data_IF_165113388442
#
_entry.id   IF_165113388442
#
_cell.length_a   1.000
_cell.length_b   1.000
_cell.length_c   1.000
_cell.angle_alpha   90.00
_cell.angle_beta   90.00
_cell.angle_gamma   90.00
#
_symmetry.space_group_name_H-M   'P 1'
#
loop_
_entity.id
_entity.type
_entity.pdbx_description
1 polymer ?
#
# COMPACT_ATOMS: atom_id res chain seq x y z
N UNK A 1 -0.55 35.39 12.04
CA UNK A 1 -1.63 35.27 11.50
C UNK A 1 -1.22 35.53 9.42
N UNK A 2 0.18 35.87 9.26
CA UNK A 2 0.35 35.76 7.87
C UNK A 2 0.16 34.26 7.29
N UNK A 3 1.28 33.12 8.34
CA UNK A 3 0.97 31.88 7.81
C UNK A 3 -0.18 31.39 7.41
N UNK A 4 -1.08 31.28 8.51
CA UNK A 4 -2.68 30.86 8.49
C UNK A 4 -3.43 31.44 6.76
N UNK A 5 -2.86 32.20 6.41
CA UNK A 5 -3.16 33.45 5.14
C UNK A 5 -2.83 32.22 4.29
N UNK A 6 -1.34 31.92 3.99
CA UNK A 6 -0.86 31.67 3.38
C UNK A 6 -0.89 29.62 2.80
N UNK A 7 -1.63 28.70 3.78
CA UNK A 7 -1.75 27.61 3.58
C UNK A 7 -3.23 27.37 2.90
N UNK A 8 -4.34 28.68 3.48
CA UNK A 8 -5.63 28.83 2.39
C UNK A 8 -5.46 29.28 1.48
N UNK A 9 -4.41 30.09 0.99
CA UNK A 9 -4.14 30.53 -0.54
C UNK A 9 -3.28 29.06 -1.02
N UNK A 10 -2.64 28.71 -0.18
CA UNK A 10 -1.89 27.11 -1.26
C UNK A 10 -2.80 26.47 -1.58
N UNK A 11 -4.12 26.07 -1.04
CA UNK A 11 -5.20 25.26 -1.50
C UNK A 11 -5.66 25.54 -3.17
N UNK A 12 -5.45 26.54 -3.09
CA UNK A 12 -5.91 27.64 -4.48
C UNK A 12 -5.09 27.20 -5.33
N UNK A 13 -3.94 27.00 -5.16
CA UNK A 13 -2.40 27.40 -6.09
C UNK A 13 -2.66 24.81 -6.49
N UNK A 14 -3.46 23.85 -5.67
CA UNK A 14 -3.82 22.48 -6.02
C UNK A 14 -4.76 22.66 -7.13
N UNK A 15 -3.98 21.72 -7.47
CA UNK A 15 -5.09 21.36 -8.94
C UNK A 15 -5.80 20.50 -8.68
N UNK A 16 -5.76 19.62 -7.63
CA UNK A 16 -6.58 18.57 -7.10
C UNK A 16 -8.09 19.08 -6.58
N UNK A 17 -9.16 18.82 -6.38
CA UNK A 17 -10.31 19.15 -5.45
C UNK A 17 -9.76 18.47 -4.09
N UNK A 18 -10.19 20.08 -3.52
CA UNK A 18 -9.11 19.92 -1.98
C UNK A 18 -10.32 20.77 -0.72
N UNK A 19 -10.35 20.37 -0.09
CA UNK A 19 -11.23 21.65 1.49
C UNK A 19 -9.74 21.57 2.18
N UNK A 20 -10.31 22.40 3.61
CA UNK A 20 -9.84 22.70 4.62
C UNK A 20 -10.64 22.72 5.58
N UNK A 21 -10.36 21.32 6.56
CA UNK A 21 -11.08 21.45 7.84
C UNK A 21 -10.27 22.26 9.07
N UNK A 22 -11.04 22.78 9.58
CA UNK A 22 -10.46 23.10 11.54
C UNK A 22 -11.75 22.96 12.24
N UNK A 23 -11.34 22.32 13.68
CA UNK A 23 -12.09 22.00 14.87
C UNK A 23 -13.13 21.07 14.06
N UNK A 24 -13.03 20.35 13.05
CA UNK A 24 -14.45 19.37 12.07
C UNK A 24 -15.08 19.88 11.14
N UNK A 25 -15.08 20.94 11.29
CA UNK A 25 -15.66 21.92 10.09
C UNK A 25 -14.91 22.56 9.42
N UNK A 26 -15.70 21.80 7.85
CA UNK A 26 -14.93 22.59 6.57
C UNK A 26 -15.12 23.66 6.42
N UNK A 27 -14.14 24.84 6.16
CA UNK A 27 -13.65 26.03 6.05
C UNK A 27 -13.61 26.69 4.89
N UNK A 28 -13.12 25.92 4.18
CA UNK A 28 -12.76 26.38 2.81
C UNK A 28 -12.65 24.69 1.75
N UNK A 29 -13.07 25.30 0.59
CA UNK A 29 -13.00 24.33 -0.28
C UNK A 29 -12.47 24.90 -1.62
N UNK A 30 -11.25 24.43 -2.33
CA UNK A 30 -11.42 24.67 -3.99
C UNK A 30 -11.57 25.14 -4.57
N UNK A 31 -11.74 25.78 -5.75
CA UNK A 31 -12.29 25.65 -7.30
C UNK A 31 -12.33 24.10 -8.08
N UNK A 32 -11.82 23.56 -7.89
CA UNK A 32 -11.50 22.23 -8.54
C UNK A 32 -12.33 21.30 -7.84
N UNK A 33 -13.14 20.96 -6.38
CA UNK A 33 -14.25 20.46 -5.51
C UNK A 33 -15.62 20.82 -5.71
N UNK A 34 -15.68 22.35 -6.37
CA UNK A 34 -17.39 23.19 -6.63
C UNK A 34 -17.83 21.80 -6.50
N UNK A 35 -17.50 21.06 -7.70
CA UNK A 35 -18.41 20.42 -8.48
C UNK A 35 -18.94 19.35 -7.57
N UNK A 36 -18.44 19.12 -6.11
CA UNK A 36 -18.82 17.91 -5.38
C UNK A 36 -19.40 17.96 -4.53
N UNK A 37 -20.30 19.25 -4.41
CA UNK A 37 -20.98 20.03 -3.62
C UNK A 37 -20.80 20.19 -2.23
N UNK A 38 -19.51 20.17 -1.90
CA UNK A 38 -19.02 20.33 -0.40
C UNK A 38 -19.19 21.51 -0.07
N UNK A 39 -20.11 21.82 1.01
CA UNK A 39 -20.17 22.94 1.68
C UNK A 39 -19.57 23.65 2.77
N UNK A 40 -19.13 24.78 2.99
CA UNK A 40 -18.19 25.12 4.26
C UNK A 40 -19.40 24.90 5.18
N UNK A 41 -18.92 24.90 6.49
CA UNK A 41 -19.39 24.55 7.21
C UNK A 41 -19.96 22.87 8.25
N UNK A 42 -20.27 22.19 7.12
CA UNK A 42 -20.28 20.83 7.08
C UNK A 42 -19.33 20.76 8.19
N UNK A 43 -19.64 19.68 8.81
CA UNK A 43 -19.36 18.21 10.12
C UNK A 43 -18.25 17.49 9.16
N UNK A 44 -17.03 17.17 9.00
CA UNK A 44 -15.98 16.32 8.07
C UNK A 44 -16.64 15.41 8.69
N UNK A 45 -17.34 14.56 9.93
CA UNK A 45 -17.06 13.24 10.26
C UNK A 45 -18.07 12.47 9.28
N UNK A 46 -19.29 13.61 9.14
CA UNK A 46 -20.26 13.52 8.54
C UNK A 46 -20.07 12.52 7.16
N UNK A 47 -18.99 12.94 6.54
CA UNK A 47 -18.73 12.54 5.52
C UNK A 47 -17.53 11.76 5.15
N UNK A 48 -17.53 10.68 6.55
CA UNK A 48 -16.10 9.65 6.49
C UNK A 48 -16.71 8.62 6.39
N UNK A 49 -16.48 7.74 5.51
CA UNK A 49 -16.84 6.19 5.10
C UNK A 49 -16.39 5.00 5.80
N UNK A 50 -14.75 5.70 6.08
CA UNK A 50 -14.38 5.07 7.13
C UNK A 50 -12.81 6.00 7.56
N UNK A 51 -12.10 5.54 8.48
CA UNK A 51 -10.81 6.07 9.62
C UNK A 51 -11.39 7.12 10.01
N UNK A 52 -12.62 7.01 10.61
CA UNK A 52 -13.24 7.77 12.34
C UNK A 52 -12.50 7.87 13.01
N UNK A 53 -12.21 7.09 13.77
CA UNK A 53 -10.96 6.70 14.87
C UNK A 53 -9.88 7.34 14.54
N UNK A 54 -9.19 7.05 13.39
CA UNK A 54 -8.14 7.71 12.95
C UNK A 54 -7.96 8.95 12.90
N UNK A 55 -8.73 9.19 12.09
CA UNK A 55 -9.19 10.57 11.87
C UNK A 55 -8.87 11.57 13.36
N UNK A 56 -10.01 11.10 14.55
CA UNK A 56 -10.11 11.47 15.70
C UNK A 56 -8.58 11.33 16.62
N UNK A 57 -8.08 10.52 16.55
CA UNK A 57 -6.76 10.43 16.96
C UNK A 57 -5.17 10.98 16.02
N UNK A 58 -5.93 11.35 14.98
CA UNK A 58 -4.96 12.01 13.96
C UNK A 58 -4.36 13.42 14.87
N UNK A 59 -3.36 13.34 14.78
CA UNK A 59 -2.50 14.35 15.33
C UNK A 59 -1.14 15.03 14.57
N UNK A 60 -0.51 14.44 13.41
CA UNK A 60 0.14 14.93 12.44
C UNK A 60 0.23 12.95 11.32
N UNK A 61 1.26 13.67 10.37
CA UNK A 61 1.64 12.71 9.36
C UNK A 61 1.10 12.77 8.11
N UNK A 62 0.41 11.36 7.42
CA UNK A 62 -0.75 11.21 6.35
C UNK A 62 -1.43 10.10 6.64
N UNK A 63 -2.75 10.86 6.77
CA UNK A 63 -3.64 10.01 6.44
C UNK A 63 -4.46 9.95 5.37
N UNK A 64 -4.84 8.29 5.10
CA UNK A 64 -5.71 7.99 3.97
C UNK A 64 -7.04 7.34 4.21
N UNK A 65 -8.07 8.14 3.87
CA UNK A 65 -9.16 7.43 4.28
C UNK A 65 -10.37 7.67 3.00
N UNK A 66 -11.55 7.43 3.01
CA UNK A 66 -12.59 7.21 1.77
C UNK A 66 -13.77 7.85 2.87
N UNK A 67 -14.34 8.83 1.93
CA UNK A 67 -15.57 9.88 2.40
C UNK A 67 -16.56 9.54 1.62
N UNK A 68 -17.40 9.52 2.23
CA UNK A 68 -19.10 9.81 1.26
C UNK A 68 -19.55 11.07 0.93
N UNK A 69 -19.53 11.09 -0.21
CA UNK A 69 -19.93 11.88 -1.12
C UNK A 69 -21.18 11.32 -1.39
N UNK A 70 -22.27 12.78 -2.46
CA UNK A 70 -23.46 12.60 -2.47
C UNK A 70 -23.85 11.06 -3.30
N UNK A 71 -23.00 10.98 -4.26
CA UNK A 71 -23.32 9.58 -4.87
C UNK A 71 -22.28 8.54 -5.18
N UNK A 72 -20.98 8.60 -4.26
CA UNK A 72 -20.10 8.15 -4.89
C UNK A 72 -19.34 8.13 -3.39
N UNK A 73 -17.97 7.18 -3.10
CA UNK A 73 -17.12 7.17 -2.52
C UNK A 73 -16.13 7.97 -3.25
N UNK A 74 -15.47 8.19 -2.37
CA UNK A 74 -14.25 9.39 -2.68
C UNK A 74 -12.61 8.98 -1.45
N UNK A 75 -11.84 8.61 -2.12
CA UNK A 75 -10.79 8.42 -1.83
C UNK A 75 -9.73 10.11 -1.36
N UNK A 76 -9.37 9.90 0.09
CA UNK A 76 -8.67 11.11 0.60
C UNK A 76 -7.66 10.95 1.19
N UNK A 77 -6.29 11.77 0.66
CA UNK A 77 -5.53 11.91 2.03
C UNK A 77 -5.91 13.22 2.69
N UNK A 78 -5.29 13.24 3.59
CA UNK A 78 -5.31 14.38 4.94
C UNK A 78 -4.01 14.57 5.58
N UNK A 79 -3.74 15.35 5.47
CA UNK A 79 -2.27 16.36 6.10
C UNK A 79 -2.89 17.19 7.01
N UNK A 80 -1.92 17.38 8.14
CA UNK A 80 -2.10 18.49 9.38
C UNK A 80 -1.46 19.22 8.80
N UNK A 81 -1.39 21.23 9.02
CA UNK A 81 -0.65 22.04 8.92
C UNK A 81 -1.08 22.78 9.35
N UNK A 82 -0.22 23.28 10.85
CA UNK A 82 -0.62 23.96 12.14
C UNK A 82 -2.24 23.37 12.70
N UNK A 83 -2.70 24.13 12.70
CA UNK A 83 -4.01 23.38 13.14
C UNK A 83 -5.32 23.26 12.27
N UNK A 84 -5.05 23.10 11.16
CA UNK A 84 -5.74 22.99 9.53
C UNK A 84 -5.53 21.60 9.07
N UNK A 85 -6.20 20.89 8.67
CA UNK A 85 -6.13 19.47 8.33
C UNK A 85 -6.91 19.74 6.82
N UNK A 86 -5.92 19.46 5.90
CA UNK A 86 -5.95 19.72 4.56
C UNK A 86 -6.41 18.10 3.87
N UNK A 87 -7.55 18.56 3.27
CA UNK A 87 -8.21 16.90 2.40
C UNK A 87 -8.04 17.12 0.89
N UNK A 88 -7.28 16.76 0.21
CA UNK A 88 -7.15 16.64 -1.04
C UNK A 88 -7.63 14.86 -1.37
N UNK A 89 -8.44 15.23 -2.32
CA UNK A 89 -9.64 14.55 -2.72
C UNK A 89 -9.16 13.34 -4.10
N UNK A 90 -9.00 12.25 -4.36
CA UNK A 90 -9.10 11.75 -5.61
C UNK A 90 -9.91 11.54 -7.21
N UNK A 91 -9.05 11.96 -8.03
CA UNK A 91 -10.19 12.15 -9.50
C UNK A 91 -10.40 11.22 -10.08
N UNK A 92 -11.50 11.06 -10.64
CA UNK A 92 -11.78 9.83 -12.10
C UNK A 92 -10.10 9.74 -12.83
N UNK A 93 -9.50 10.85 -13.29
CA UNK A 93 -8.68 10.97 -13.82
C UNK A 93 -7.30 10.04 -13.55
N UNK A 94 -7.32 10.10 -12.04
CA UNK A 94 -6.16 9.16 -11.38
C UNK A 94 -6.78 7.93 -11.82
N UNK A 95 -8.04 7.59 -11.65
CA UNK A 95 -8.34 6.21 -12.12
C UNK A 95 -8.18 5.66 -13.42
N UNK A 96 -8.55 6.60 -14.59
CA UNK A 96 -7.83 6.44 -16.49
C UNK A 96 -6.34 6.20 -16.59
N UNK A 97 -5.45 6.84 -15.15
CA UNK A 97 -4.07 6.51 -15.34
C UNK A 97 -3.31 5.19 -14.51
N UNK A 98 -4.22 4.63 -13.98
CA UNK A 98 -4.06 3.19 -13.34
C UNK A 98 -5.13 2.57 -13.96
N UNK A 99 -5.94 2.72 -14.98
CA UNK A 99 -7.11 1.88 -16.02
C UNK A 99 -5.41 1.74 -17.40
N UNK A 100 -5.19 2.87 -17.61
CA UNK A 100 -4.20 2.64 -18.78
C UNK A 100 -2.92 2.07 -17.80
N UNK A 101 -2.36 1.78 -16.99
CA UNK A 101 -1.21 0.81 -16.31
C UNK A 101 -1.61 -0.19 -16.20
N UNK A 102 -3.37 -0.81 -15.79
CA UNK A 102 -3.63 -1.73 -16.37
C UNK A 102 -3.78 -2.84 -17.28
N UNK A 103 -3.88 -1.94 -18.42
CA UNK A 103 -4.41 -2.11 -20.06
C UNK A 103 -2.35 -2.77 -20.71
N UNK A 104 -1.64 -1.70 -20.58
CA UNK A 104 -0.46 -1.97 -20.68
C UNK A 104 0.37 -3.71 -19.69
N UNK A 105 0.11 -3.70 -18.23
CA UNK A 105 0.48 -4.81 -17.60
C UNK A 105 0.01 -6.26 -18.41
N UNK A 106 -1.41 -6.00 -19.17
CA UNK A 106 -1.98 -7.35 -19.83
C UNK A 106 -1.46 -7.68 -20.70
N UNK A 107 -1.18 -6.08 -22.26
CA UNK A 107 -0.34 -6.90 -23.20
C UNK A 107 0.79 -7.40 -22.81
N UNK A 108 1.75 -6.76 -22.24
CA UNK A 108 2.82 -7.66 -21.23
C UNK A 108 3.42 -8.68 -20.78
N UNK A 109 2.23 -9.30 -20.63
CA UNK A 109 2.03 -10.98 -20.15
C UNK A 109 2.52 -11.93 -20.91
N UNK A 110 1.89 -12.24 -21.87
CA UNK A 110 1.70 -12.76 -22.75
C UNK A 110 3.66 -12.84 -23.26
N UNK A 111 4.33 -11.91 -23.80
CA UNK A 111 5.67 -12.34 -24.05
C UNK A 111 6.78 -12.11 -22.44
N UNK A 112 6.11 -11.76 -21.21
CA UNK A 112 6.89 -12.06 -20.07
C UNK A 112 6.76 -13.90 -19.87
N UNK A 113 5.98 -14.23 -19.82
CA UNK A 113 5.54 -15.91 -19.60
C UNK A 113 6.24 -16.46 -20.82
N UNK A 114 6.34 -15.91 -21.80
CA UNK A 114 6.95 -17.05 -23.01
C UNK A 114 8.68 -16.76 -22.23
N UNK A 115 9.40 -15.42 -22.15
CA UNK A 115 10.49 -15.43 -21.42
C UNK A 115 10.87 -16.16 -19.99
N UNK A 116 9.66 -16.46 -19.16
CA UNK A 116 9.62 -17.14 -17.91
C UNK A 116 10.10 -18.49 -18.26
N UNK A 117 9.03 -18.99 -19.13
CA UNK A 117 9.29 -20.85 -19.70
C UNK A 117 10.43 -20.71 -20.15
N UNK A 118 10.71 -20.20 -20.88
CA UNK A 118 12.34 -19.80 -21.35
C UNK A 118 13.20 -20.36 -20.77
N UNK A 119 13.13 -19.10 -20.01
CA UNK A 119 14.51 -19.28 -18.46
C UNK A 119 14.39 -20.50 -17.39
N UNK A 120 13.13 -20.61 -17.42
CA UNK A 120 12.90 -22.13 -16.27
C UNK A 120 13.24 -23.28 -17.36
N UNK A 121 13.35 -23.19 -18.28
CA UNK A 121 13.99 -24.47 -19.35
C UNK A 121 15.33 -24.31 -19.30
N UNK A 122 16.17 -23.21 -19.40
CA UNK A 122 17.33 -22.83 -19.84
C UNK A 122 18.22 -22.96 -18.21
N UNK A 123 18.00 -22.61 -17.18
CA UNK A 123 18.31 -22.27 -15.75
C UNK A 123 18.58 -23.93 -15.61
N UNK A 124 18.01 -24.68 -15.24
CA UNK A 124 18.65 -26.22 -14.83
C UNK A 124 20.11 -26.17 -15.88
N UNK A 125 19.64 -26.43 -17.20
CA UNK A 125 20.83 -26.70 -17.96
C UNK A 125 22.12 -25.64 -17.59
N UNK A 126 22.06 -24.48 -17.59
CA UNK A 126 23.20 -23.63 -16.71
C UNK A 126 23.32 -23.71 -15.22
N UNK A 127 22.98 -24.42 -14.66
CA UNK A 127 22.98 -24.81 -13.16
C UNK A 127 24.15 -25.91 -13.07
N UNK A 128 23.68 -27.05 -14.76
CA UNK A 128 24.80 -28.10 -14.70
C UNK A 128 25.93 -27.78 -15.22
N UNK A 129 26.38 -26.58 -15.84
CA UNK A 129 27.64 -26.02 -16.12
C UNK A 129 29.02 -26.07 -15.00
N UNK A 130 28.30 -26.04 -13.35
CA UNK A 130 29.18 -25.83 -12.28
C UNK A 130 30.16 -24.54 -12.03
N UNK A 131 29.64 -23.23 -13.03
CA UNK A 131 30.66 -22.50 -12.91
C UNK A 131 29.98 -21.60 -12.10
N UNK A 132 30.50 -20.84 -10.83
CA UNK A 132 30.37 -20.18 -9.82
C UNK A 132 29.74 -18.50 -10.88
N UNK A 133 30.51 -17.99 -11.81
CA UNK A 133 29.47 -17.19 -12.99
C UNK A 133 28.69 -17.24 -13.44
N UNK A 134 28.53 -18.81 -14.07
CA UNK A 134 27.13 -18.92 -14.59
C UNK A 134 26.39 -19.11 -13.68
N UNK A 135 25.97 -18.99 -12.71
CA UNK A 135 25.27 -19.10 -11.22
C UNK A 135 25.09 -18.00 -10.53
N UNK A 136 25.66 -17.02 -10.75
CA UNK A 136 25.23 -15.46 -10.12
C UNK A 136 24.66 -14.94 -11.52
N UNK A 137 24.89 -14.98 -13.03
CA UNK A 137 24.18 -14.47 -13.86
C UNK A 137 22.77 -15.51 -13.90
N UNK A 138 22.80 -16.14 -13.54
CA UNK A 138 21.34 -17.03 -13.64
C UNK A 138 20.76 -16.03 -12.57
N UNK A 139 21.30 -15.89 -11.78
CA UNK A 139 20.38 -15.91 -10.04
C UNK A 139 19.85 -14.52 -9.90
N UNK A 140 20.87 -13.26 -11.18
CA UNK A 140 20.86 -12.09 -11.37
C UNK A 140 19.53 -12.05 -12.29
N UNK A 141 19.38 -12.73 -13.47
CA UNK A 141 18.27 -13.12 -14.25
C UNK A 141 16.86 -13.62 -13.81
N UNK A 142 16.98 -14.29 -12.95
CA UNK A 142 15.85 -14.69 -12.70
C UNK A 142 15.38 -13.70 -11.44
N UNK A 143 16.21 -12.79 -10.29
CA UNK A 143 16.05 -12.22 -9.55
C UNK A 143 15.13 -10.80 -10.70
N UNK A 144 15.84 -10.41 -12.01
CA UNK A 144 15.15 -9.69 -13.19
C UNK A 144 13.94 -9.91 -13.04
N UNK A 145 13.38 -11.10 -13.49
CA UNK A 145 12.03 -11.73 -14.15
C UNK A 145 10.92 -11.71 -12.60
N UNK A 146 11.80 -11.63 -11.43
CA UNK A 146 10.78 -11.52 -10.24
C UNK A 146 10.49 -9.93 -10.40
N UNK A 147 11.34 -9.15 -10.63
CA UNK A 147 10.98 -7.65 -10.26
C UNK A 147 9.88 -7.65 -11.53
N UNK A 148 10.34 -8.20 -12.86
CA UNK A 148 9.00 -7.85 -13.71
C UNK A 148 7.61 -8.11 -13.35
N UNK A 149 7.53 -9.07 -13.03
CA UNK A 149 6.60 -10.03 -12.49
C UNK A 149 5.66 -8.73 -11.06
N UNK A 150 6.42 -7.77 -10.26
CA UNK A 150 6.09 -7.60 -9.47
C UNK A 150 5.47 -6.31 -9.87
N UNK A 151 6.21 -5.45 -11.19
CA UNK A 151 5.60 -4.26 -11.76
C UNK A 151 4.77 -4.59 -12.58
N UNK A 152 3.86 -5.88 -13.16
CA UNK A 152 3.24 -5.80 -13.92
C UNK A 152 1.90 -6.23 -12.95
N UNK A 153 2.37 -7.43 -11.73
CA UNK A 153 1.27 -7.53 -10.69
C UNK A 153 0.37 -6.20 -10.43
N UNK A 154 1.72 -5.26 -10.23
CA UNK A 154 1.31 -3.87 -9.23
C UNK A 154 0.29 -3.12 -10.38
N UNK A 155 0.49 -3.14 -11.30
CA UNK A 155 -0.06 -2.35 -12.68
C UNK A 155 -1.66 -2.98 -12.82
N UNK A 156 -1.47 -4.30 -12.83
CA UNK A 156 -2.70 -4.92 -13.11
C UNK A 156 -3.64 -4.71 -11.91
N UNK A 157 -3.58 -4.63 -10.87
CA UNK A 157 -4.38 -4.94 -9.58
C UNK A 157 -3.92 -3.41 -9.00
N UNK A 158 -3.86 -2.29 -9.50
CA UNK A 158 -4.47 -1.09 -9.11
C UNK A 158 -5.38 -0.53 -9.98
N UNK A 159 -5.81 -1.50 -10.67
CA UNK A 159 -7.17 -1.22 -11.43
C UNK A 159 -8.12 -1.85 -10.68
N UNK A 160 -7.73 -3.25 -10.53
CA UNK A 160 -8.26 -4.34 -10.51
C UNK A 160 -9.00 -4.37 -8.89
N UNK A 161 -7.95 -4.03 -8.18
CA UNK A 161 -8.41 -3.87 -6.42
C UNK A 161 -9.80 -2.65 -6.27
N UNK A 162 -9.76 -1.74 -7.40
CA UNK A 162 -11.25 -0.89 -7.38
C UNK A 162 -12.22 -1.53 -7.50
N UNK A 163 -12.27 -2.62 -8.18
CA UNK A 163 -14.01 -3.52 -8.36
C UNK A 163 -14.50 -4.51 -7.79
N UNK A 164 -13.30 -5.26 -7.14
CA UNK A 164 -13.92 -6.78 -6.54
C UNK A 164 -12.79 -7.09 -5.14
N UNK A 165 -13.69 -7.21 -4.04
CA UNK A 165 -12.81 -7.81 -2.94
C UNK A 165 -13.67 -9.40 -3.10
N UNK A 166 -12.85 -10.31 -2.68
CA UNK A 166 -13.22 -11.49 -2.06
C UNK A 166 -12.85 -11.63 -1.08
N UNK A 167 -13.84 -11.38 0.15
CA UNK A 167 -13.80 -11.72 1.35
C UNK A 167 -14.23 -12.81 1.73
N UNK A 168 -13.66 -13.50 2.69
CA UNK A 168 -13.92 -14.50 3.27
C UNK A 168 -13.76 -14.58 4.68
N UNK A 169 -14.59 -15.76 5.43
CA UNK A 169 -14.76 -15.50 7.23
C UNK A 169 -12.83 -16.46 7.33
N UNK A 170 -12.34 -15.55 7.83
CA UNK A 170 -10.74 -16.01 8.15
C UNK A 170 -10.32 -16.06 9.63
N UNK A 171 -9.40 -16.23 10.18
CA UNK A 171 -9.28 -15.80 11.53
C UNK A 171 -7.65 -15.08 11.20
N UNK A 172 -7.78 -14.04 10.93
CA UNK A 172 -6.98 -12.58 10.73
C UNK A 172 -5.97 -12.72 11.69
N UNK A 173 -5.94 -12.84 12.70
CA UNK A 173 -4.19 -13.04 13.47
C UNK A 173 -3.93 -14.28 12.99
N UNK A 174 -4.39 -15.55 12.86
CA UNK A 174 -3.38 -16.44 12.31
C UNK A 174 -2.99 -16.06 10.82
N UNK A 175 -3.97 -15.76 10.16
CA UNK A 175 -3.59 -14.36 8.78
C UNK A 175 -2.27 -14.32 8.83
N UNK A 176 -2.35 -13.30 9.33
CA UNK A 176 -0.97 -12.11 9.37
C UNK A 176 0.55 -12.50 10.23
N UNK A 177 -0.01 -13.44 11.12
CA UNK A 177 1.42 -14.10 11.55
C UNK A 177 1.71 -14.81 10.32
N UNK A 178 1.27 -15.72 9.60
CA UNK A 178 1.73 -16.39 8.38
C UNK A 178 2.32 -15.31 7.34
N UNK A 179 1.97 -14.56 6.94
CA UNK A 179 2.38 -13.70 6.29
C UNK A 179 3.78 -13.13 6.88
N UNK A 180 3.85 -12.63 7.60
CA UNK A 180 5.19 -12.31 8.57
C UNK A 180 5.78 -13.28 8.99
N UNK A 181 5.85 -14.72 9.35
CA UNK A 181 6.52 -15.72 9.28
C UNK A 181 7.56 -15.89 7.95
N UNK A 182 6.67 -15.83 6.77
CA UNK A 182 7.65 -16.29 5.77
C UNK A 182 8.51 -15.19 5.30
N UNK A 183 7.88 -14.09 5.83
CA UNK A 183 8.74 -12.38 5.10
C UNK A 183 9.95 -12.56 6.02
N UNK A 184 9.53 -13.01 7.70
CA UNK A 184 10.82 -13.37 8.24
C UNK A 184 12.03 -13.86 7.89
N UNK A 185 11.66 -14.67 7.11
CA UNK A 185 12.27 -15.99 6.72
C UNK A 185 13.61 -15.30 5.35
N UNK A 186 12.51 -14.42 4.52
CA UNK A 186 13.00 -13.99 3.37
C UNK A 186 13.97 -12.59 3.95
N UNK A 187 13.31 -12.01 5.00
CA UNK A 187 13.88 -10.31 5.56
C UNK A 187 15.50 -11.00 6.21
N UNK A 188 15.50 -12.17 7.02
CA UNK A 188 17.01 -12.47 7.14
C UNK A 188 18.42 -12.00 6.38
N UNK A 189 18.13 -12.61 5.47
CA UNK A 189 19.39 -12.27 4.50
C UNK A 189 19.33 -10.71 3.86
N UNK A 190 18.85 -9.81 4.54
CA UNK A 190 18.94 -8.62 4.28
C UNK A 190 19.90 -8.00 5.11
N UNK A 191 20.17 -8.43 6.53
CA UNK A 191 20.54 -7.63 7.46
C UNK A 191 19.87 -7.26 8.51
N UNK A 192 18.23 -7.01 8.01
CA UNK A 192 17.71 -6.42 8.97
C UNK A 192 16.55 -7.26 9.86
N UNK A 193 16.26 -6.84 11.33
CA UNK A 193 15.96 -7.77 12.18
C UNK A 193 14.29 -7.69 11.72
N UNK A 194 13.50 -8.52 11.33
CA UNK A 194 11.70 -8.29 11.44
C UNK A 194 11.08 -8.37 12.49
N UNK A 195 10.11 -8.13 13.14
CA UNK A 195 9.59 -8.92 14.23
C UNK A 195 8.30 -8.58 14.37
N UNK A 196 7.18 -9.24 14.74
CA UNK A 196 5.92 -9.33 14.72
C UNK A 196 5.39 -9.71 15.83
N UNK A 197 4.45 -8.77 16.08
CA UNK A 197 3.41 -9.06 17.72
C UNK A 197 1.92 -9.16 17.23
N UNK A 198 1.45 -10.02 17.57
CA UNK A 198 -0.32 -10.15 17.32
C UNK A 198 -1.32 -10.51 18.42
N UNK A 199 -2.25 -10.32 18.56
CA UNK A 199 -3.44 -11.12 19.43
C UNK A 199 -3.07 -12.55 19.15
N UNK A 200 -2.51 -13.09 20.97
CA UNK A 200 -3.12 -15.16 20.93
C UNK A 200 -4.26 -15.27 20.41
N UNK A 201 -5.50 -14.86 20.83
CA UNK A 201 -6.64 -14.60 20.69
C UNK A 201 -7.17 -14.90 19.14
N UNK A 202 -7.94 -15.84 18.60
CA UNK A 202 -8.24 -15.91 17.26
C UNK A 202 -9.73 -14.81 17.25
N UNK A 203 -9.47 -13.88 16.13
CA UNK A 203 -10.42 -13.46 15.95
C UNK A 203 -10.92 -13.38 14.39
N UNK A 204 -12.24 -14.06 14.31
CA UNK A 204 -12.77 -14.31 13.20
C UNK A 204 -13.48 -12.88 12.23
N UNK A 205 -13.26 -12.88 11.33
CA UNK A 205 -13.84 -11.72 10.07
C UNK A 205 -13.59 -11.87 8.80
N UNK A 206 -14.22 -11.26 7.93
CA UNK A 206 -14.13 -11.00 6.71
C UNK A 206 -12.70 -10.42 5.89
N UNK A 207 -12.35 -11.47 5.47
CA UNK A 207 -10.96 -10.31 4.66
C UNK A 207 -10.50 -11.40 3.56
N UNK A 208 -9.99 -10.82 2.39
CA UNK A 208 -9.35 -10.83 1.35
C UNK A 208 -8.12 -11.32 1.17
N UNK A 209 -7.71 -12.48 1.47
CA UNK A 209 -6.21 -13.37 2.01
C UNK A 209 -5.08 -12.36 1.01
N UNK A 210 -5.83 -12.31 -0.25
CA UNK A 210 -4.36 -11.82 -1.48
C UNK A 210 -3.87 -10.77 -1.54
N UNK A 211 -5.23 -9.31 -1.34
CA UNK A 211 -4.95 -8.72 -1.22
C UNK A 211 -4.10 -7.68 0.22
N UNK A 212 -4.96 -8.67 1.40
CA UNK A 212 -4.01 -8.07 2.56
C UNK A 212 -2.56 -8.54 2.69
N UNK A 213 -2.08 -10.06 1.94
CA UNK A 213 -0.76 -10.50 2.00
C UNK A 213 -0.10 -8.89 0.68
N UNK A 214 -0.45 -8.73 -0.13
CA UNK A 214 0.03 -7.99 -1.11
C UNK A 214 0.00 -6.56 -0.12
N UNK A 215 -0.74 -6.03 0.27
CA UNK A 215 -0.81 -5.21 1.14
C UNK A 215 0.52 -4.82 2.18
N UNK A 216 0.61 -6.47 3.04
CA UNK A 216 2.15 -6.45 3.90
C UNK A 216 2.87 -6.34 3.30
N UNK A 217 3.15 -7.19 1.95
CA UNK A 217 4.40 -7.06 1.47
C UNK A 217 4.75 -5.80 1.15
N UNK A 218 3.65 -4.91 0.82
CA UNK A 218 4.42 -3.55 -0.22
C UNK A 218 4.77 -2.58 0.92
N UNK A 219 4.32 -2.84 2.18
CA UNK A 219 4.40 -2.39 3.31
C UNK A 219 6.36 -2.75 3.66
N UNK A 220 6.25 -4.02 3.72
CA UNK A 220 7.08 -4.58 4.13
C UNK A 220 8.49 -4.02 3.31
N UNK A 221 8.50 -3.90 1.97
CA UNK A 221 9.05 -3.66 0.79
C UNK A 221 9.59 -2.64 1.38
N UNK A 222 8.76 -1.71 1.18
CA UNK A 222 8.96 -0.05 1.44
C UNK A 222 9.84 -0.18 2.95
N UNK A 223 9.55 -0.49 4.33
CA UNK A 223 10.21 -0.61 4.90
C UNK A 223 11.97 -1.14 4.90
N UNK A 224 12.00 -1.98 4.42
CA UNK A 224 13.66 -2.93 3.94
C UNK A 224 14.17 -2.04 3.47
N UNK A 225 13.32 -1.76 2.23
CA UNK A 225 14.19 -0.54 1.65
C UNK A 225 15.02 0.73 1.69
N UNK A 226 14.35 1.39 3.07
CA UNK A 226 14.60 2.63 4.10
C UNK A 226 14.83 2.53 4.91
N UNK A 227 15.70 1.14 5.49
CA UNK A 227 16.01 1.12 6.79
C UNK A 227 17.35 0.36 6.46
N UNK A 228 18.55 1.35 6.91
CA UNK A 228 19.73 0.61 6.60
C UNK A 228 20.30 -0.52 7.19
N UNK A 229 21.66 -1.47 7.06
CA UNK A 229 21.81 -2.87 7.17
C UNK A 229 22.01 -2.73 8.85
N UNK A 230 21.64 -3.72 9.59
CA UNK A 230 21.31 -3.39 10.68
C UNK A 230 20.31 -3.02 11.96
N UNK A 231 19.50 -2.42 11.31
CA UNK A 231 18.51 -1.67 11.39
C UNK A 231 17.21 -2.73 11.18
N UNK A 232 16.08 -2.08 11.97
CA UNK A 232 14.65 -3.05 12.67
C UNK A 232 13.52 -2.29 12.14
N UNK A 233 12.71 -3.64 11.49
CA UNK A 233 11.13 -3.45 11.54
C UNK A 233 10.12 -4.08 12.38
N UNK A 234 9.74 -3.80 12.94
CA UNK A 234 8.35 -3.84 14.18
C UNK A 234 7.41 -3.91 13.44
N UNK A 235 6.45 -5.59 13.18
CA UNK A 235 4.88 -5.44 12.83
C UNK A 235 4.45 -5.50 14.15
N UNK A 236 3.27 -4.85 14.60
CA UNK A 236 1.98 -4.91 15.55
C UNK A 236 0.95 -5.36 15.14
N UNK A 237 -0.10 -6.33 15.22
CA UNK A 237 -1.07 -6.27 14.64
C UNK A 237 -1.89 -6.17 16.45
N UNK A 238 -3.13 -4.97 16.74
CA UNK A 238 -3.99 -4.56 17.85
C UNK A 238 -5.01 -4.75 17.52
N UNK A 239 -6.07 -4.90 18.29
CA UNK A 239 -7.51 -4.28 18.36
C UNK A 239 -7.44 -3.88 19.16
N UNK A 240 -8.92 -2.78 18.64
CA UNK A 240 -9.50 -1.46 19.50
C UNK A 240 -10.75 -2.01 19.01
N UNK A 241 -11.80 -2.01 19.62
CA UNK A 241 -13.08 -2.35 19.75
C UNK A 241 -13.46 -3.39 18.21
N UNK A 242 -14.39 -2.82 17.27
CA UNK A 242 -14.52 -3.33 16.16
C UNK A 242 -13.26 -3.23 14.98
N UNK A 243 -12.32 -2.88 15.16
CA UNK A 243 -11.05 -2.28 14.23
C UNK A 243 -9.69 -3.27 14.63
N UNK A 244 -9.33 -3.43 14.10
CA UNK A 244 -7.77 -4.28 13.71
C UNK A 244 -6.90 -3.20 13.48
N UNK A 245 -5.43 -2.93 13.85
CA UNK A 245 -4.65 -1.91 13.02
C UNK A 245 -3.41 -3.06 13.21
N UNK A 246 -2.73 -2.84 12.12
CA UNK A 246 -1.50 -3.16 11.71
C UNK A 246 -0.60 -2.22 11.29
N UNK A 247 0.39 -1.78 12.67
CA UNK A 247 1.36 -0.95 12.02
C UNK A 247 2.89 -1.53 11.80
N UNK A 248 2.86 -1.04 11.24
CA UNK A 248 4.70 -1.53 10.72
C UNK A 248 5.98 -0.08 11.38
N UNK A 249 6.53 -0.42 11.88
CA UNK A 249 7.55 0.83 12.19
C UNK A 249 9.12 0.33 11.85
N UNK A 250 9.45 1.21 10.80
CA UNK A 250 10.69 1.06 10.24
C UNK A 250 12.04 1.94 11.10
N UNK A 251 13.27 1.38 11.16
CA UNK A 251 14.02 2.26 11.62
C UNK A 251 15.27 3.52 10.95
N UNK A 252 14.41 3.68 9.69
CA UNK A 252 15.05 3.99 8.16
C UNK A 252 15.09 5.77 8.41
N UNK A 253 15.38 6.38 7.75
CA UNK A 253 15.45 7.36 7.46
C UNK A 253 14.31 8.62 7.91
N UNK A 254 12.95 8.00 7.56
CA UNK A 254 11.75 8.43 7.75
C UNK A 254 11.58 9.23 6.55
N UNK A 255 10.35 9.49 6.29
CA UNK A 255 9.59 10.23 5.03
C UNK A 255 9.77 11.58 5.30
N UNK A 256 10.45 12.80 4.54
CA UNK A 256 10.56 13.89 4.57
C UNK A 256 9.10 14.85 4.38
N UNK A 257 8.98 15.80 4.83
CA UNK A 257 8.13 16.49 5.17
C UNK A 257 7.12 16.85 3.96
N UNK A 258 8.07 17.66 2.92
CA UNK A 258 7.63 18.02 1.64
C UNK A 258 7.26 16.49 0.77
N UNK A 259 7.16 15.75 0.92
CA UNK A 259 7.17 14.41 0.35
C UNK A 259 5.45 13.52 0.88
N UNK A 260 5.34 14.21 2.38
CA UNK A 260 4.17 12.87 3.01
C UNK A 260 3.13 13.52 2.04
N UNK A 261 2.75 14.80 2.14
CA UNK A 261 1.05 14.90 1.49
C UNK A 261 1.16 14.31 -0.45
N UNK A 262 2.36 13.52 -0.42
CA UNK A 262 2.08 13.21 -1.64
C UNK A 262 2.26 11.39 -2.05
N UNK A 263 2.39 10.75 -0.56
CA UNK A 263 2.68 10.04 -0.52
C UNK A 263 2.26 8.71 -1.30
N UNK A 264 0.63 9.04 -1.46
CA UNK A 264 -0.43 8.34 -1.69
C UNK A 264 -0.67 9.01 -3.38
N UNK A 265 0.01 9.29 -3.75
CA UNK A 265 -0.30 10.05 -5.04
C UNK A 265 0.85 10.14 -6.06
N UNK A 266 2.14 9.13 -5.33
CA UNK A 266 3.49 8.98 -5.99
C UNK A 266 3.37 8.59 -7.23
N UNK A 267 2.78 7.88 -7.65
CA UNK A 267 2.25 7.19 -8.98
C UNK A 267 1.62 7.71 -10.22
N UNK A 268 1.50 9.52 -9.84
CA UNK A 268 1.25 10.43 -11.42
C UNK A 268 2.45 11.56 -11.21
N UNK A 269 3.23 10.66 -10.74
CA UNK A 269 4.47 11.99 -10.54
C UNK A 269 5.27 11.38 -12.02
N UNK A 270 6.38 12.08 -12.57
CA UNK A 270 7.55 11.54 -13.11
C UNK A 270 8.41 10.82 -11.87
N UNK A 271 8.54 9.32 -12.59
CA UNK A 271 9.81 9.21 -11.75
C UNK A 271 11.36 9.90 -11.37
N UNK A 272 11.71 10.19 -10.31
CA UNK A 272 12.53 10.87 -9.83
C UNK A 272 13.87 9.83 -9.89
N UNK A 273 14.35 10.71 -11.46
CA UNK A 273 15.74 10.47 -12.22
C UNK A 273 16.85 9.78 -10.84
N UNK A 274 16.24 10.40 -9.95
CA UNK A 274 18.00 10.23 -9.06
C UNK A 274 18.12 9.50 -7.31
N UNK A 275 16.90 8.64 -7.56
CA UNK A 275 17.03 7.69 -6.45
C UNK A 275 15.94 6.40 -7.00
N UNK A 276 16.87 5.11 -7.07
CA UNK A 276 16.40 4.10 -7.76
C UNK A 276 15.51 2.94 -6.63
N UNK A 277 15.68 3.98 -5.42
CA UNK A 277 15.10 3.00 -4.49
C UNK A 277 13.16 2.69 -4.59
N UNK A 278 12.67 4.06 -5.62
CA UNK A 278 11.74 5.11 -5.89
C UNK A 278 11.12 3.78 -6.69
N UNK A 279 10.37 2.94 -7.11
CA UNK A 279 9.87 2.15 -7.73
C UNK A 279 8.41 3.37 -8.18
N UNK A 280 8.07 2.39 -9.38
CA UNK A 280 6.73 3.36 -9.85
C UNK A 280 5.20 3.62 -9.21
N UNK A 281 5.26 3.60 -7.58
CA UNK A 281 4.48 4.23 -7.27
C UNK A 281 3.39 3.45 -6.61
N UNK A 282 2.94 2.50 -7.11
CA UNK A 282 1.86 1.73 -7.00
C UNK A 282 1.85 1.12 -5.54
N UNK A 283 2.69 0.82 -5.19
CA UNK A 283 2.40 0.20 -3.57
C UNK A 283 1.37 0.58 -2.65
N UNK A 284 1.94 1.64 -2.52
CA UNK A 284 1.17 2.81 -1.88
C UNK A 284 -0.54 2.26 -1.90
N UNK A 285 -0.74 2.71 -3.76
CA UNK A 285 -2.25 2.15 -4.30
C UNK A 285 -2.88 0.81 -3.47
N UNK A 286 -2.26 -0.25 -3.91
CA UNK A 286 -2.41 -1.59 -3.25
C UNK A 286 -3.02 -1.33 -1.85
N UNK A 287 -1.95 -0.58 -0.84
CA UNK A 287 -1.97 -0.33 0.53
C UNK A 287 -3.51 0.18 1.22
N UNK A 288 -3.61 1.07 0.27
CA UNK A 288 -4.82 1.98 -0.17
C UNK A 288 -6.32 1.26 0.25
N UNK A 289 -6.46 0.72 -1.02
CA UNK A 289 -7.23 0.28 -1.68
C UNK A 289 -7.63 -1.52 -0.48
N UNK A 290 -6.52 -1.99 -0.37
CA UNK A 290 -6.72 -3.01 0.55
C UNK A 290 -6.96 -2.37 1.67
N UNK A 291 -6.53 -1.39 2.54
CA UNK A 291 -7.52 -0.92 3.82
C UNK A 291 -8.83 -0.15 3.39
N UNK A 292 -9.26 0.36 2.51
CA UNK A 292 -10.60 0.77 2.22
C UNK A 292 -11.69 -0.49 1.92
N UNK A 293 -11.20 -1.49 1.07
CA UNK A 293 -11.68 -2.81 1.09
C UNK A 293 -12.70 -3.33 2.23
N UNK A 294 -11.23 -3.47 3.34
CA UNK A 294 -11.68 -3.96 4.74
C UNK A 294 -12.15 -3.13 5.24
N UNK A 295 -12.56 -1.90 5.25
CA UNK A 295 -13.37 -0.79 5.72
C UNK A 295 -11.97 -0.10 7.21
N UNK A 296 -11.46 0.30 6.77
CA UNK A 296 -10.51 1.12 7.08
C UNK A 296 -9.51 2.60 6.50
N UNK A 297 -8.60 2.99 6.96
CA UNK A 297 -7.87 3.68 6.44
C UNK A 297 -6.09 3.36 6.89
N UNK A 298 -4.96 4.70 6.23
CA UNK A 298 -4.30 4.39 6.58
C UNK A 298 -3.43 5.56 6.88
N UNK A 299 -2.85 5.42 8.06
CA UNK A 299 -2.06 6.41 8.37
C UNK A 299 -0.23 6.11 8.14
N UNK A 300 0.32 6.87 8.11
CA UNK A 300 1.86 7.09 7.73
C UNK A 300 1.98 8.54 8.61
N UNK A 301 3.34 7.78 10.00
CA UNK A 301 3.69 8.40 10.52
C UNK A 301 5.00 8.76 11.03
N UNK A 302 5.59 9.55 12.25
CA UNK A 302 6.94 9.29 12.90
C UNK A 302 6.82 9.37 14.29
N UNK A 303 6.52 8.05 14.95
CA UNK A 303 6.46 8.55 16.51
C UNK A 303 7.49 8.68 17.36
N UNK A 304 8.59 8.45 16.81
CA UNK A 304 10.06 8.35 17.52
C UNK A 304 11.05 9.49 16.83
N UNK A 305 10.98 10.52 16.23
CA UNK A 305 11.49 11.54 15.48
C UNK A 305 12.62 10.78 14.38
N UNK A 306 12.65 9.41 14.59
CA UNK A 306 13.26 8.37 13.02
C UNK A 306 12.01 7.51 13.05
N UNK A 307 12.76 7.30 11.23
CA UNK A 307 11.86 5.73 10.73
C UNK A 307 10.52 6.72 10.16
N UNK A 308 9.80 5.53 9.83
CA UNK A 308 8.37 5.58 9.02
C UNK A 308 7.75 4.43 9.95
N UNK A 309 6.72 4.85 10.49
CA UNK A 309 5.72 4.25 10.55
C UNK A 309 4.09 4.51 9.84
N UNK A 310 3.55 2.90 9.10
CA UNK A 310 2.68 2.62 8.23
C UNK A 310 1.82 1.82 9.34
N UNK A 311 0.42 2.48 9.18
CA UNK A 311 -0.38 1.65 10.11
C UNK A 311 -1.69 1.51 9.30
N UNK A 312 -2.03 0.58 8.85
CA UNK A 312 -3.36 0.09 8.14
C UNK A 312 -4.52 -0.75 8.81
N UNK A 313 -5.26 0.16 9.20
CA UNK A 313 -6.77 -0.56 9.83
C UNK A 313 -7.94 -0.82 8.92
N UNK A 314 -8.48 -2.50 9.71
CA UNK A 314 -9.57 -2.87 9.00
C UNK A 314 -10.60 -3.09 10.14
N UNK A 315 -12.02 -3.18 9.83
CA UNK A 315 -12.83 -3.44 10.28
C UNK A 315 -12.92 -4.90 10.58
N UNK A 316 -13.49 -5.58 11.96
CA UNK A 316 -13.76 -7.12 11.82
C UNK A 316 -15.79 -6.58 11.29
N UNK A 317 -15.26 -7.11 10.71
CA UNK A 317 -16.99 -7.58 9.58
C UNK A 317 -17.50 -8.74 9.95
N UNK A 318 -18.11 -9.43 9.85
CA UNK A 318 -19.04 -10.57 10.18
C UNK A 318 -19.68 -11.01 9.02
N UNK A 319 -19.41 -12.11 8.48
CA UNK A 319 -20.67 -12.32 7.47
C UNK A 319 -22.25 -12.70 8.48
N UNK A 320 -23.48 -11.86 7.93
CA UNK A 320 -24.35 -12.79 8.36
C UNK A 320 -25.04 -13.95 7.35
N UNK A 321 -24.34 -14.24 6.50
CA UNK A 321 -24.36 -15.41 5.27
C UNK A 321 -23.10 -16.10 4.51
N UNK A 322 -23.21 -17.18 5.23
CA UNK A 322 -22.15 -18.67 4.88
C UNK A 322 -22.40 -18.57 3.10
N UNK A 323 -22.21 -17.56 2.10
CA UNK A 323 -22.34 -17.84 0.82
C UNK A 323 -21.19 -18.48 0.30
N UNK A 324 -21.33 -19.89 -0.03
CA UNK A 324 -20.54 -20.51 -0.69
C UNK A 324 -20.40 -19.86 -2.08
N UNK A 325 -19.19 -19.30 -2.59
CA UNK A 325 -18.98 -18.98 -3.77
C UNK A 325 -18.14 -20.00 -4.62
N UNK A 326 -18.07 -20.51 -5.59
CA UNK A 326 -17.34 -21.26 -6.44
C UNK A 326 -15.91 -20.41 -6.63
N UNK A 327 -15.11 -21.04 -6.65
CA UNK A 327 -13.49 -20.74 -7.11
C UNK A 327 -13.52 -20.38 -8.24
N UNK A 328 -13.97 -18.81 -8.68
CA UNK A 328 -13.73 -18.57 -9.97
C UNK A 328 -12.04 -18.06 -9.92
N UNK A 329 -11.60 -18.91 -10.94
CA UNK A 329 -10.08 -19.43 -11.33
C UNK A 329 -9.45 -18.13 -11.00
N UNK A 330 -8.63 -17.37 -10.43
CA UNK A 330 -7.79 -16.33 -10.48
C UNK A 330 -6.85 -16.72 -11.12
N UNK A 331 -5.98 -15.59 -12.12
CA UNK A 331 -5.13 -15.64 -12.75
C UNK A 331 -3.84 -15.12 -11.46
N UNK A 332 -3.13 -16.24 -10.65
CA UNK A 332 -1.96 -15.84 -10.35
C UNK A 332 -1.18 -15.49 -10.91
N UNK A 333 -0.66 -14.64 -10.95
CA UNK A 333 0.44 -13.89 -11.52
C UNK A 333 1.79 -14.42 -11.07
N UNK A 334 2.01 -14.91 -10.14
CA UNK A 334 3.20 -16.19 -9.76
C UNK A 334 3.22 -17.19 -10.37
N UNK A 335 2.27 -17.53 -10.58
CA UNK A 335 1.60 -19.35 -11.07
C UNK A 335 2.18 -19.86 -9.52
N UNK A 336 2.92 -21.11 -9.84
CA UNK A 336 3.64 -21.35 -8.57
C UNK A 336 4.86 -21.03 -7.60
N UNK A 337 5.30 -19.89 -8.08
CA UNK A 337 6.07 -19.07 -7.42
C UNK A 337 6.24 -18.81 -6.33
N UNK A 338 6.93 -18.25 -5.34
CA UNK A 338 6.62 -17.59 -4.11
C UNK A 338 6.70 -16.31 -3.97
N UNK A 339 5.41 -15.72 -3.47
CA UNK A 339 4.86 -14.33 -3.68
C UNK A 339 5.86 -13.18 -2.83
N UNK A 340 6.45 -13.55 -2.04
CA UNK A 340 7.42 -13.00 -1.02
C UNK A 340 8.68 -12.78 -2.13
N UNK A 341 9.05 -13.64 -2.37
CA UNK A 341 10.24 -13.51 -3.53
C UNK A 341 10.00 -12.33 -4.54
N UNK A 342 8.44 -12.73 -5.21
CA UNK A 342 8.25 -11.57 -5.63
C UNK A 342 8.32 -10.24 -5.51
N UNK A 343 7.17 -10.01 -4.07
CA UNK A 343 7.05 -8.66 -3.90
C UNK A 343 8.13 -8.10 -3.38
N UNK A 344 9.21 -8.90 -2.59
CA UNK A 344 10.69 -8.28 -2.22
C UNK A 344 11.79 -8.36 -3.05
N UNK A 345 11.72 -8.68 -4.51
CA UNK A 345 12.66 -8.67 -5.42
C UNK A 345 13.37 -7.50 -5.28
N UNK A 346 13.05 -5.97 -5.23
CA UNK A 346 13.75 -5.17 -5.36
C UNK A 346 15.14 -4.97 -3.57
N UNK A 347 14.53 -5.44 -2.62
CA UNK A 347 15.39 -5.50 -1.51
C UNK A 347 15.85 -7.23 -0.92
N UNK A 348 15.74 -7.55 -1.70
CA UNK A 348 16.22 -9.86 -1.22
C UNK A 348 17.87 -9.50 -2.09
N UNK A 349 18.75 -9.96 -1.63
CA UNK A 349 19.86 -10.48 -2.01
C UNK A 349 19.65 -11.23 -3.23
N UNK A 350 20.48 -11.28 -4.16
CA UNK A 350 20.85 -12.12 -5.48
C UNK A 350 20.79 -13.95 -5.09
N UNK A 351 21.34 -13.89 -4.40
CA UNK A 351 21.46 -15.50 -3.85
C UNK A 351 20.44 -16.33 -3.39
N UNK A 352 18.64 -15.26 -3.46
CA UNK A 352 17.96 -15.98 -3.47
C UNK A 352 16.93 -16.86 -4.75
N UNK A 353 17.74 -16.36 -5.54
CA UNK A 353 17.00 -16.63 -7.22
C UNK A 353 17.88 -17.34 -7.46
N UNK A 354 18.64 -17.87 -7.06
CA UNK A 354 19.55 -19.54 -8.06
C UNK A 354 18.43 -20.38 -8.40
#
# INVERSE_FOLDING_TARGET
MEEKKDTLGMLDLVIRPGFCVKENQIIKVNQAAESLFITPGTDVRSLLLTGSEEYAAFTGGCLYLTLSLSSHSCGASVTRVDDIDVFLLEQESDNGELRSMALAARELREPLTNVMITADSLFPLCAAESSPRTAEQVARLNRGLFQILRIIGNMSDAERCAAVSHQETVDIPALFAEFFEKAETLVSHTGITLTYEGPDQPIYGLADREQLERAVLNILSNAIKFTPKGGTVTAKLTRSGRMLRLSVTDSGSGIAQSVRSSVFSRYLRQPALEDSRYGIGLGMVLIRTAAAHHGGAVLIDQPEGVGTRITMTMSIRQSKQATLRSNVLRVDYAGERDHGLIELSECLPTELYE
#
